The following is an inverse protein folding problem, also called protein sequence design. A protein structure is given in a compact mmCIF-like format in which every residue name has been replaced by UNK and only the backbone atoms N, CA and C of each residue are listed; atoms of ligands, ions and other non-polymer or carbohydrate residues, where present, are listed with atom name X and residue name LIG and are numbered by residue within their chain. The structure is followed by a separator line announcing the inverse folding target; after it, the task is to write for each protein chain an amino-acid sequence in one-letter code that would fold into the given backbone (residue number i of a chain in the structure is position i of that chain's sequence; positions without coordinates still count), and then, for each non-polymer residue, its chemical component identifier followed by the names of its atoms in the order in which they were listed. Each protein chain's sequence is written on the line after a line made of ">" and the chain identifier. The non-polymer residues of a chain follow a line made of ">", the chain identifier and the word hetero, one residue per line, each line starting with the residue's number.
data_IF_678479589853
#
_entry.id   IF_678479589853
#
_cell.length_a   1.000
_cell.length_b   1.000
_cell.length_c   1.000
_cell.angle_alpha   90.00
_cell.angle_beta   90.00
_cell.angle_gamma   90.00
#
_symmetry.space_group_name_H-M   'P 1'
#
loop_
_entity.id
_entity.type
_entity.pdbx_description
1 polymer ?
#
# COMPACT_ATOMS: atom_id res chain seq x y z
N UNK A 1 58.82 -13.71 -39.77
CA UNK A 1 59.25 -15.56 -39.28
C UNK A 1 58.62 -15.67 -37.66
N UNK A 2 58.38 -17.37 -37.63
CA UNK A 2 58.24 -16.86 -36.40
C UNK A 2 57.31 -16.87 -34.73
N UNK A 3 56.17 -17.04 -34.46
CA UNK A 3 55.53 -17.76 -33.24
C UNK A 3 55.56 -16.90 -32.14
N UNK A 4 55.03 -17.01 -31.24
CA UNK A 4 54.53 -17.07 -29.90
C UNK A 4 52.77 -17.08 -29.80
N UNK A 5 51.91 -17.91 -29.45
CA UNK A 5 51.03 -17.83 -29.30
C UNK A 5 50.57 -17.97 -27.66
N UNK A 6 50.19 -17.39 -27.02
CA UNK A 6 50.08 -16.78 -25.47
C UNK A 6 48.44 -17.10 -24.72
N UNK A 7 48.24 -17.92 -24.40
CA UNK A 7 47.12 -18.32 -24.18
C UNK A 7 46.74 -17.42 -22.75
N UNK A 8 45.84 -16.49 -22.49
CA UNK A 8 45.74 -15.77 -21.17
C UNK A 8 44.19 -16.88 -20.87
N UNK A 9 44.57 -17.25 -19.44
CA UNK A 9 43.45 -18.08 -18.85
C UNK A 9 42.06 -17.45 -18.42
N UNK A 10 41.37 -17.58 -18.71
CA UNK A 10 39.81 -16.62 -18.49
C UNK A 10 39.13 -17.60 -17.52
N UNK A 11 39.44 -17.03 -16.00
CA UNK A 11 39.31 -17.28 -14.85
C UNK A 11 37.71 -16.62 -14.75
N UNK A 12 37.23 -18.20 -15.22
CA UNK A 12 35.37 -17.95 -14.64
C UNK A 12 35.24 -18.23 -13.12
N UNK A 13 35.20 -17.26 -12.51
CA UNK A 13 34.44 -16.49 -11.22
C UNK A 13 32.82 -17.15 -10.79
N UNK A 14 32.86 -18.11 -10.36
CA UNK A 14 31.03 -17.99 -10.20
C UNK A 14 30.43 -17.04 -9.10
N UNK A 15 29.46 -16.75 -10.42
CA UNK A 15 28.25 -15.96 -9.96
C UNK A 15 27.77 -16.59 -8.73
N UNK A 16 27.86 -15.96 -7.39
CA UNK A 16 26.92 -16.67 -6.43
C UNK A 16 26.26 -15.29 -6.26
N UNK A 17 24.75 -15.81 -6.69
CA UNK A 17 23.52 -15.26 -7.08
C UNK A 17 23.15 -15.49 -5.25
N UNK A 18 23.69 -14.85 -4.07
CA UNK A 18 22.88 -14.49 -3.10
C UNK A 18 21.33 -14.33 -3.27
N UNK A 19 20.24 -15.12 -3.63
CA UNK A 19 19.01 -15.40 -2.79
C UNK A 19 18.95 -14.55 -1.72
N UNK A 20 18.62 -13.44 -1.66
CA UNK A 20 18.23 -12.98 -0.25
C UNK A 20 16.96 -12.88 -0.12
N UNK A 21 16.82 -13.59 0.57
CA UNK A 21 15.54 -14.21 0.87
C UNK A 21 14.37 -13.12 1.32
N UNK A 22 13.31 -12.41 0.46
CA UNK A 22 12.32 -11.75 0.24
C UNK A 22 11.55 -11.33 1.58
N UNK A 23 12.36 -10.44 2.50
CA UNK A 23 11.47 -9.44 3.49
C UNK A 23 10.20 -8.97 2.78
N UNK A 24 9.28 -9.19 3.13
CA UNK A 24 8.21 -8.45 2.66
C UNK A 24 8.69 -6.75 2.98
N UNK A 25 8.61 -5.78 2.28
CA UNK A 25 9.17 -4.28 2.22
C UNK A 25 8.43 -4.13 4.02
N UNK A 26 9.28 -3.48 4.75
CA UNK A 26 8.49 -3.09 5.90
C UNK A 26 7.51 -1.57 5.12
N UNK A 27 6.27 -2.02 5.22
CA UNK A 27 5.52 -0.72 4.32
C UNK A 27 5.39 0.57 5.53
N UNK A 28 6.15 1.10 5.14
CA UNK A 28 5.89 2.29 6.13
C UNK A 28 4.48 3.10 6.29
N UNK A 29 3.95 3.26 7.40
CA UNK A 29 2.01 3.54 7.50
C UNK A 29 2.34 4.93 6.56
N UNK A 30 3.05 6.20 6.77
CA UNK A 30 2.32 7.27 6.05
C UNK A 30 2.48 6.52 4.83
N UNK A 31 3.46 6.13 3.81
CA UNK A 31 3.50 5.63 2.01
C UNK A 31 2.07 5.10 2.04
N UNK A 32 1.54 4.24 2.72
CA UNK A 32 0.37 3.28 2.54
C UNK A 32 -0.59 4.00 2.82
N UNK A 33 -1.19 5.02 3.93
CA UNK A 33 -2.19 6.16 4.06
C UNK A 33 -1.95 7.27 2.62
N UNK A 34 -0.57 7.80 2.37
CA UNK A 34 -0.53 8.49 0.99
C UNK A 34 -1.46 7.72 0.03
N UNK A 35 -0.72 6.39 -0.62
CA UNK A 35 -1.18 5.28 -1.53
C UNK A 35 -2.64 5.40 -2.04
N UNK A 36 -3.15 5.66 -0.38
CA UNK A 36 -4.92 5.17 -0.37
C UNK A 36 -5.34 6.25 -0.53
N UNK A 37 -4.95 7.85 0.03
CA UNK A 37 -5.36 8.65 -0.45
C UNK A 37 -5.84 9.27 -1.80
N UNK A 38 -4.44 8.79 -2.55
CA UNK A 38 -4.29 9.25 -4.34
C UNK A 38 -5.15 7.78 -4.78
N UNK A 39 -5.33 6.87 -4.37
CA UNK A 39 -6.38 5.82 -5.05
C UNK A 39 -7.48 6.45 -4.98
N UNK A 40 -8.40 6.88 -4.02
CA UNK A 40 -9.37 7.90 -3.73
C UNK A 40 -9.54 9.08 -4.97
N UNK A 41 -8.51 9.67 -4.82
CA UNK A 41 -8.42 11.25 -5.83
C UNK A 41 -8.97 10.57 -7.42
N UNK A 42 -7.64 9.56 -7.61
CA UNK A 42 -7.70 8.52 -8.91
C UNK A 42 -9.40 8.02 -9.02
N UNK A 43 -9.76 7.76 -8.58
CA UNK A 43 -11.05 6.55 -8.41
C UNK A 43 -12.47 7.65 -8.24
N UNK A 44 -12.47 9.07 -8.06
CA UNK A 44 -13.80 9.66 -8.23
C UNK A 44 -13.33 11.08 -8.81
N UNK A 45 -13.39 11.23 -10.36
CA UNK A 45 -12.94 12.29 -10.99
C UNK A 45 -13.80 13.46 -10.93
N UNK A 46 -14.56 13.18 -10.23
CA UNK A 46 -16.11 14.61 -10.32
C UNK A 46 -15.59 14.96 -8.77
N UNK A 47 -14.61 15.30 -7.99
CA UNK A 47 -14.67 15.52 -6.54
C UNK A 47 -14.94 17.09 -6.99
N UNK A 48 -15.80 17.85 -6.06
CA UNK A 48 -15.52 19.05 -5.90
C UNK A 48 -13.95 19.91 -5.26
N UNK A 49 -13.84 20.82 -5.13
CA UNK A 49 -12.22 21.42 -4.52
C UNK A 49 -12.73 21.50 -3.12
N UNK A 50 -14.15 21.69 -2.67
CA UNK A 50 -14.05 21.63 -1.14
C UNK A 50 -13.84 20.09 -1.00
N UNK A 51 -14.42 18.74 -1.38
CA UNK A 51 -14.50 17.55 -1.25
C UNK A 51 -13.33 17.42 -0.89
N UNK A 52 -12.04 17.56 -2.33
CA UNK A 52 -10.62 17.37 -2.12
C UNK A 52 -9.80 17.70 -0.72
N UNK A 53 -10.19 19.22 -0.08
CA UNK A 53 -10.33 19.98 1.11
C UNK A 53 -10.35 18.88 2.29
N UNK A 54 -11.65 18.72 2.17
CA UNK A 54 -11.81 17.62 3.58
C UNK A 54 -11.44 15.89 3.00
N UNK A 55 -11.46 15.69 1.93
CA UNK A 55 -10.77 14.19 1.57
C UNK A 55 -8.99 14.51 2.52
N UNK A 56 -8.13 15.75 2.07
CA UNK A 56 -6.95 15.95 2.67
C UNK A 56 -6.98 15.90 4.27
N UNK A 57 -7.93 16.48 4.72
CA UNK A 57 -8.04 16.72 6.59
C UNK A 57 -8.67 15.17 6.91
N UNK A 58 -9.59 14.38 6.06
CA UNK A 58 -9.47 13.09 6.63
C UNK A 58 -8.77 11.94 6.84
N UNK A 59 -8.14 12.13 5.67
CA UNK A 59 -6.42 11.45 5.49
C UNK A 59 -5.50 11.72 6.38
N UNK A 60 -5.03 13.06 6.71
CA UNK A 60 -4.39 13.70 7.76
C UNK A 60 -4.89 12.31 9.03
N UNK A 61 -5.92 13.04 9.75
CA UNK A 61 -6.60 12.40 11.00
C UNK A 61 -6.14 11.06 10.54
N UNK A 62 -6.45 10.45 9.64
CA UNK A 62 -6.21 8.88 9.47
C UNK A 62 -5.08 8.14 9.36
N UNK A 63 -3.96 8.87 9.04
CA UNK A 63 -2.64 9.28 9.26
C UNK A 63 -1.93 8.93 10.70
N UNK A 64 -2.67 9.54 11.30
CA UNK A 64 -1.96 10.50 12.85
C UNK A 64 -2.57 9.31 13.58
N UNK A 65 -3.96 8.84 13.30
CA UNK A 65 -4.39 7.74 14.03
C UNK A 65 -3.75 6.47 13.85
N UNK A 66 -3.29 6.28 12.56
CA UNK A 66 -2.68 4.71 12.32
C UNK A 66 -1.10 4.73 12.77
N UNK A 67 -0.76 6.07 12.91
CA UNK A 67 0.70 6.26 13.40
C UNK A 67 0.30 5.84 14.68
N UNK A 68 -0.06 6.15 15.82
CA UNK A 68 -1.02 6.41 17.34
C UNK A 68 -1.15 4.91 17.49
N UNK A 69 -2.11 3.82 16.69
CA UNK A 69 -2.06 2.15 17.10
C UNK A 69 -0.84 1.78 16.88
N UNK A 70 -0.03 2.25 15.85
CA UNK A 70 0.77 1.78 15.54
C UNK A 70 2.10 1.62 17.10
N UNK A 71 2.29 2.84 17.40
CA UNK A 71 3.15 3.05 18.68
C UNK A 71 2.37 2.23 20.01
N UNK A 72 1.44 2.47 20.29
CA UNK A 72 0.76 2.00 21.04
C UNK A 72 0.63 0.63 21.12
N UNK A 73 0.54 0.01 20.12
CA UNK A 73 0.13 -1.27 20.21
C UNK A 73 1.56 -2.55 19.65
N UNK A 74 2.36 -1.64 19.77
CA UNK A 74 3.75 -3.07 19.42
C UNK A 74 3.88 -3.74 19.79
N UNK A 75 3.39 -4.78 18.34
CA UNK A 75 3.49 -6.23 18.70
C UNK A 75 2.44 -7.16 19.29
N UNK A 76 1.24 -6.66 19.61
CA UNK A 76 0.05 -7.34 19.99
C UNK A 76 -0.83 -7.31 18.77
N UNK A 77 -1.16 -8.27 17.96
CA UNK A 77 -1.45 -7.86 16.63
C UNK A 77 -3.30 -8.04 16.52
N UNK A 78 -4.10 -8.79 17.99
CA UNK A 78 -5.01 -8.41 18.52
C UNK A 78 -5.70 -7.25 18.64
N UNK A 79 -5.13 -6.32 19.21
CA UNK A 79 -5.23 -5.30 19.69
C UNK A 79 -5.32 -4.43 18.16
N UNK A 80 -4.02 -4.27 17.43
CA UNK A 80 -3.55 -3.94 16.77
C UNK A 80 -4.90 -4.09 15.11
N UNK A 81 -5.01 -5.37 15.10
CA UNK A 81 -6.29 -5.55 14.30
C UNK A 81 -7.89 -5.02 14.62
N UNK A 82 -8.16 -4.79 15.95
CA UNK A 82 -9.41 -4.46 16.51
C UNK A 82 -8.66 -2.20 16.15
N UNK A 83 -7.84 -2.40 16.73
CA UNK A 83 -7.45 -0.57 15.98
C UNK A 83 -8.13 0.14 15.07
N UNK A 84 -7.20 -1.34 13.82
CA UNK A 84 -7.33 -0.95 12.45
C UNK A 84 -8.58 -0.95 11.99
N UNK A 85 -9.36 -1.60 12.77
CA UNK A 85 -10.81 -1.69 11.96
C UNK A 85 -11.72 -0.68 12.41
N UNK A 86 -11.64 -0.38 13.36
CA UNK A 86 -12.47 0.85 13.86
C UNK A 86 -11.41 2.25 13.58
N UNK A 87 -10.67 2.49 12.71
CA UNK A 87 -9.83 3.51 12.29
C UNK A 87 -10.50 3.82 10.97
N UNK A 88 -10.56 2.97 10.29
CA UNK A 88 -10.98 2.22 9.02
C UNK A 88 -12.70 2.36 9.12
N UNK A 89 -13.13 2.48 9.75
CA UNK A 89 -14.55 2.44 9.91
C UNK A 89 -15.14 3.54 10.20
N UNK A 90 -14.61 4.43 11.12
CA UNK A 90 -14.57 6.01 11.31
C UNK A 90 -13.72 6.53 9.87
N UNK A 91 -13.05 6.61 9.17
CA UNK A 91 -12.51 6.78 8.09
C UNK A 91 -13.76 6.82 6.80
N UNK A 92 -14.42 5.77 7.01
CA UNK A 92 -15.92 5.22 6.02
C UNK A 92 -16.78 6.41 6.84
N UNK A 93 -16.99 6.06 7.71
CA UNK A 93 -18.38 7.33 7.85
C UNK A 93 -17.96 8.92 7.74
N UNK A 94 -16.93 9.15 7.54
CA UNK A 94 -16.41 10.35 7.21
C UNK A 94 -16.44 10.62 5.78
N UNK A 95 -15.61 9.86 5.05
CA UNK A 95 -16.11 9.84 3.73
C UNK A 95 -17.29 9.92 3.19
N UNK A 96 -18.39 8.77 3.73
CA UNK A 96 -19.96 8.90 3.56
C UNK A 96 -20.65 10.22 3.79
N UNK A 97 -20.27 10.66 4.54
CA UNK A 97 -20.72 12.26 4.51
C UNK A 97 -20.53 13.32 3.87
N UNK A 98 -19.42 13.18 3.09
CA UNK A 98 -19.08 14.09 2.15
C UNK A 98 -19.29 13.78 0.78
N UNK A 99 -19.20 12.49 0.21
CA UNK A 99 -19.52 11.95 -0.91
C UNK A 99 -20.88 11.91 -1.46
N UNK A 100 -21.13 12.00 -2.57
CA UNK A 100 -22.56 11.53 -2.99
C UNK A 100 -22.89 9.70 -3.11
N UNK A 101 -23.95 9.75 -2.89
CA UNK A 101 -24.25 7.90 -3.14
C UNK A 101 -23.30 7.14 -4.15
N UNK A 102 -23.47 7.78 -5.12
CA UNK A 102 -22.39 7.74 -6.68
C UNK A 102 -21.08 7.74 -6.82
N UNK A 103 -20.42 8.54 -5.78
CA UNK A 103 -19.16 8.61 -5.45
C UNK A 103 -18.57 7.39 -4.60
N UNK A 104 -19.50 7.07 -3.57
CA UNK A 104 -18.99 6.23 -2.50
C UNK A 104 -19.93 4.48 -3.19
N UNK A 105 -20.55 4.51 -4.27
CA UNK A 105 -20.36 3.35 -4.78
C UNK A 105 -19.16 3.04 -5.91
N UNK A 106 -18.79 4.02 -6.17
CA UNK A 106 -17.92 3.96 -7.18
C UNK A 106 -16.33 3.55 -6.71
N UNK A 107 -15.93 4.07 -5.55
CA UNK A 107 -14.95 4.57 -4.64
C UNK A 107 -15.24 2.42 -3.84
N UNK A 108 -16.21 2.07 -3.59
CA UNK A 108 -16.65 0.79 -2.89
C UNK A 108 -16.44 -0.39 -3.84
N UNK A 109 -16.72 -0.18 -5.50
CA UNK A 109 -16.68 -0.93 -6.32
C UNK A 109 -14.93 -0.86 -7.15
N UNK A 110 -14.39 0.39 -6.38
CA UNK A 110 -12.70 0.38 -6.82
C UNK A 110 -11.95 -0.76 -5.65
N UNK A 111 -12.61 -0.34 -4.40
CA UNK A 111 -11.54 -1.43 -3.04
C UNK A 111 -12.14 -2.81 -3.32
N UNK A 112 -13.47 -2.93 -3.64
CA UNK A 112 -13.67 -4.51 -3.80
C UNK A 112 -12.84 -4.91 -5.04
N UNK A 113 -12.53 -4.23 -6.24
CA UNK A 113 -12.05 -5.21 -7.49
C UNK A 113 -10.71 -5.64 -7.31
N UNK A 114 -9.93 -4.27 -6.45
CA UNK A 114 -8.88 -4.24 -5.90
C UNK A 114 -8.29 -5.10 -4.89
N UNK A 115 -9.36 -5.54 -4.06
CA UNK A 115 -9.48 -6.82 -3.11
C UNK A 115 -9.11 -8.27 -3.59
N UNK A 116 -10.15 -8.76 -4.80
CA UNK A 116 -10.10 -9.84 -5.74
C UNK A 116 -8.76 -9.80 -6.43
N UNK A 117 -8.44 -8.46 -6.57
CA UNK A 117 -6.70 -8.56 -7.87
C UNK A 117 -5.71 -8.82 -6.91
N UNK A 118 -5.87 -8.88 -5.56
CA UNK A 118 -4.78 -9.58 -4.65
C UNK A 118 -4.81 -10.73 -4.07
N UNK A 119 -5.96 -11.59 -4.33
CA UNK A 119 -6.02 -13.16 -3.58
C UNK A 119 -5.65 -13.50 -4.53
N UNK A 120 -4.65 -14.52 -4.17
CA UNK A 120 -3.85 -15.56 -4.95
C UNK A 120 -4.99 -16.33 -5.38
N UNK A 121 -4.95 -16.75 -6.80
CA UNK A 121 -6.03 -18.20 -7.24
C UNK A 121 -6.16 -19.25 -6.42
N UNK A 122 -7.24 -19.54 -6.16
CA UNK A 122 -7.42 -20.94 -5.16
C UNK A 122 -6.43 -21.71 -5.76
N UNK A 123 -5.61 -22.29 -4.49
CA UNK A 123 -4.58 -23.62 -4.88
C UNK A 123 -5.66 -24.62 -5.40
N UNK A 124 -5.54 -25.18 -6.93
CA UNK A 124 -6.23 -26.32 -7.59
C UNK A 124 -5.32 -27.33 -7.36
#
# INVERSE_FOLDING_TARGET
>A
MKTIILFSLIILGPLFITETNGQPPQRNPSEMVAREKQMVLDSITDLSEDQKLVIDEIYKTYSEEITAAFSENQGDRDKMRGAMQEIRKKKQTMLSEILTDEQMARLTFIMQQNRRQRRPPPNE
#
